data_IF_058614431805
#
_entry.id   IF_058614431805
#
_cell.length_a   1.000
_cell.length_b   1.000
_cell.length_c   1.000
_cell.angle_alpha   90.00
_cell.angle_beta   90.00
_cell.angle_gamma   90.00
#
_symmetry.space_group_name_H-M   'P 1'
#
loop_
_entity.id
_entity.type
_entity.pdbx_description
1 polymer ?
#
# COMPACT_ATOMS: atom_id res chain seq x y z
N UNK A 1 16.33 27.05 -7.28
CA UNK A 1 16.41 26.74 -5.93
C UNK A 1 15.40 25.99 -5.19
N UNK A 2 14.70 27.12 -4.42
CA UNK A 2 13.74 26.98 -3.41
C UNK A 2 12.52 25.99 -3.54
N UNK A 3 12.06 26.43 -5.01
CA UNK A 3 10.78 25.89 -5.87
C UNK A 3 11.04 24.33 -6.07
N UNK A 4 12.45 24.24 -6.76
CA UNK A 4 12.68 22.89 -7.18
C UNK A 4 12.73 21.61 -6.09
N UNK A 5 13.43 22.34 -4.69
CA UNK A 5 13.44 21.47 -3.58
C UNK A 5 12.09 21.09 -3.38
N UNK A 6 10.73 22.31 -3.22
CA UNK A 6 9.72 21.59 -2.75
C UNK A 6 8.68 20.62 -4.00
N UNK A 7 9.28 20.84 -5.45
CA UNK A 7 8.76 19.32 -5.90
C UNK A 7 9.36 18.40 -5.89
N UNK A 8 10.67 18.25 -5.69
CA UNK A 8 10.96 17.27 -5.18
C UNK A 8 10.32 16.49 -3.92
N UNK A 9 10.70 17.29 -2.63
CA UNK A 9 9.55 17.04 -1.37
C UNK A 9 8.29 16.49 -1.80
N UNK A 10 7.77 17.02 -2.88
CA UNK A 10 6.18 16.48 -3.26
C UNK A 10 5.99 14.87 -3.84
N UNK A 11 7.01 14.81 -4.49
CA UNK A 11 7.29 13.81 -5.02
C UNK A 11 7.18 12.39 -4.47
N UNK A 12 8.04 12.75 -3.79
CA UNK A 12 8.77 11.79 -2.54
C UNK A 12 7.43 11.33 -1.91
N UNK A 13 6.76 12.25 -1.07
CA UNK A 13 5.53 12.41 -0.59
C UNK A 13 4.56 11.57 -1.23
N UNK A 14 4.38 11.91 -2.60
CA UNK A 14 3.32 11.54 -3.62
C UNK A 14 3.50 9.77 -3.91
N UNK A 15 4.87 9.14 -4.01
CA UNK A 15 5.19 8.12 -4.18
C UNK A 15 5.29 6.74 -3.22
N UNK A 16 5.22 7.65 -1.72
CA UNK A 16 5.40 6.93 0.01
C UNK A 16 3.71 6.84 -0.10
N UNK A 17 3.26 7.78 -0.37
CA UNK A 17 1.74 7.51 -0.23
C UNK A 17 0.85 6.93 -1.35
N UNK A 18 1.39 6.95 -2.44
CA UNK A 18 0.73 5.98 -3.72
C UNK A 18 1.27 4.55 -3.36
N UNK A 19 2.30 4.31 -2.82
CA UNK A 19 3.11 2.80 -2.18
C UNK A 19 2.15 2.37 -1.20
N UNK A 20 1.72 3.14 -0.44
CA UNK A 20 0.80 2.92 1.14
C UNK A 20 -0.65 3.35 0.32
N UNK A 21 -1.44 3.54 0.21
CA UNK A 21 -2.57 4.05 -0.45
C UNK A 21 -3.05 2.83 -1.37
N UNK A 22 -2.30 2.54 -2.52
CA UNK A 22 -1.99 1.58 -3.66
C UNK A 22 -1.76 0.25 -3.32
N UNK A 23 -1.51 -0.17 -2.23
CA UNK A 23 -1.78 -1.39 -1.76
C UNK A 23 -2.88 -2.37 -1.52
N UNK A 24 -3.19 -2.24 -2.55
CA UNK A 24 -4.65 -3.11 -3.19
C UNK A 24 -4.27 -5.03 -2.77
N UNK A 25 -3.12 -5.00 -2.64
CA UNK A 25 -2.22 -6.55 -3.00
C UNK A 25 -2.46 -7.26 -1.13
N UNK A 26 -3.09 -6.69 -0.39
CA UNK A 26 -3.76 -7.31 1.08
C UNK A 26 -2.86 -7.94 1.74
N UNK A 27 -0.94 -7.30 1.63
CA UNK A 27 0.01 -7.14 2.14
C UNK A 27 0.16 -5.74 3.22
N UNK A 28 -0.01 -5.65 4.05
CA UNK A 28 0.43 -5.25 4.95
C UNK A 28 2.43 -4.75 4.68
N UNK A 29 2.66 -3.77 4.92
CA UNK A 29 3.85 -3.19 4.96
C UNK A 29 5.07 -3.59 3.82
N UNK A 30 4.90 -3.35 2.87
CA UNK A 30 5.52 -4.30 1.51
C UNK A 30 5.92 -5.43 1.26
N UNK A 31 5.81 -6.16 1.97
CA UNK A 31 6.24 -8.03 1.95
C UNK A 31 4.86 -7.92 0.31
N UNK A 32 5.53 -8.42 -0.93
CA UNK A 32 4.68 -8.93 -1.50
C UNK A 32 4.62 -10.48 -1.47
N UNK A 33 3.48 -10.68 -0.55
CA UNK A 33 3.09 -12.00 -1.05
C UNK A 33 2.66 -12.99 -1.66
N UNK A 34 3.30 -14.22 -2.05
CA UNK A 34 2.64 -14.92 -3.03
C UNK A 34 0.60 -14.79 -2.91
N UNK A 35 0.87 -14.46 -4.09
CA UNK A 35 -0.52 -14.06 -4.59
C UNK A 35 -1.87 -15.29 -4.30
N UNK A 36 -1.36 -16.75 -3.64
CA UNK A 36 -2.26 -17.87 -3.38
C UNK A 36 -2.11 -16.82 -1.14
N UNK A 37 -1.24 -16.78 -0.91
CA UNK A 37 -1.30 -16.37 0.60
C UNK A 37 -2.37 -15.08 0.65
N UNK A 38 -2.12 -13.69 -0.36
CA UNK A 38 -2.99 -12.84 -0.07
C UNK A 38 -4.08 -13.40 -0.51
N UNK A 39 -4.95 -13.93 -1.38
CA UNK A 39 -6.20 -14.45 -1.46
C UNK A 39 -6.83 -14.92 -0.62
N UNK A 40 -6.16 -15.88 0.74
CA UNK A 40 -6.14 -16.38 1.55
C UNK A 40 -6.27 -15.44 2.96
N UNK A 41 -5.60 -13.99 3.16
CA UNK A 41 -5.81 -12.89 3.86
C UNK A 41 -7.42 -12.53 3.78
N UNK A 42 -7.47 -12.02 2.19
CA UNK A 42 -8.62 -11.70 1.80
C UNK A 42 -10.02 -12.36 2.12
N UNK A 43 -9.73 -13.77 2.44
CA UNK A 43 -11.05 -14.22 2.51
C UNK A 43 -11.45 -14.37 3.81
N UNK A 44 -10.11 -14.43 4.84
CA UNK A 44 -10.09 -14.07 6.60
C UNK A 44 -10.86 -12.93 6.74
N UNK A 45 -10.55 -11.91 6.12
CA UNK A 45 -10.49 -10.50 6.42
C UNK A 45 -12.12 -10.57 6.09
N UNK A 46 -12.80 -11.07 4.95
CA UNK A 46 -14.33 -11.01 4.73
C UNK A 46 -14.72 -11.84 5.74
N UNK A 47 -14.35 -13.36 5.82
CA UNK A 47 -15.15 -14.13 7.32
C UNK A 47 -14.91 -12.98 8.79
N UNK A 48 -14.12 -12.54 9.04
CA UNK A 48 -14.04 -11.64 10.42
C UNK A 48 -14.55 -10.44 10.21
N UNK A 49 -14.89 -9.74 8.99
CA UNK A 49 -15.91 -8.43 8.80
C UNK A 49 -17.51 -8.70 9.06
N UNK A 50 -17.50 -10.32 8.73
CA UNK A 50 -19.25 -10.70 8.71
C UNK A 50 -19.49 -11.31 10.06
N UNK A 51 -18.31 -10.95 11.15
CA UNK A 51 -19.04 -11.45 12.70
C UNK A 51 -18.96 -10.68 13.24
#
# INVERSE_FOLDING_TARGET
>A
MTIERLKQVKNVISDVYQGFAGCSTGGCCGVSLPKEDQDKLKQWKQDMQQK
#
